data_IF_666696828248
#
_entry.id   IF_666696828248
#
_cell.length_a   1.000
_cell.length_b   1.000
_cell.length_c   1.000
_cell.angle_alpha   90.00
_cell.angle_beta   90.00
_cell.angle_gamma   90.00
#
_symmetry.space_group_name_H-M   'P 1'
#
loop_
_entity.id
_entity.type
_entity.pdbx_description
1 polymer ?
#
# COMPACT_ATOMS: atom_id res chain seq x y z
N UNK A 1 0.47 -16.08 -4.01
CA UNK A 1 0.50 -16.44 -2.61
C UNK A 1 1.43 -14.90 -1.76
N UNK A 2 0.14 -14.46 -1.63
CA UNK A 2 0.13 -13.32 -0.55
C UNK A 2 0.97 -13.56 0.49
N UNK A 3 2.63 -12.95 1.07
CA UNK A 3 3.09 -13.92 2.43
C UNK A 3 2.52 -12.44 3.29
N UNK A 4 1.69 -13.46 4.06
CA UNK A 4 1.17 -12.63 5.79
C UNK A 4 2.53 -12.70 6.26
N UNK A 5 2.49 -11.48 6.88
CA UNK A 5 3.20 -10.99 7.36
C UNK A 5 3.10 -11.39 8.86
N UNK A 6 3.73 -11.45 9.59
CA UNK A 6 3.59 -12.27 11.07
C UNK A 6 3.11 -10.84 11.92
N UNK A 7 3.44 -9.88 11.60
CA UNK A 7 2.30 -8.44 12.33
C UNK A 7 1.59 -8.63 12.65
N UNK A 8 1.10 -8.12 13.75
CA UNK A 8 -0.62 -8.11 13.99
C UNK A 8 -1.00 -6.94 13.13
N UNK A 9 -2.36 -6.44 13.28
CA UNK A 9 -3.09 -5.47 13.05
C UNK A 9 -2.84 -4.54 14.17
N UNK A 10 -2.22 -3.20 14.00
CA UNK A 10 -2.26 -2.18 14.76
C UNK A 10 -3.27 -1.74 16.02
N UNK A 11 -3.28 -1.55 17.00
CA UNK A 11 -4.51 -1.08 17.83
C UNK A 11 -4.78 0.56 17.86
N UNK A 12 -6.45 0.80 17.38
CA UNK A 12 -6.74 2.05 16.85
C UNK A 12 -6.15 2.80 17.74
N UNK A 13 -5.88 4.02 17.47
CA UNK A 13 -4.86 5.44 18.24
C UNK A 13 -6.19 6.95 17.61
N UNK A 14 -6.47 7.28 19.25
CA UNK A 14 -7.61 8.24 19.29
C UNK A 14 -6.75 9.72 17.74
N UNK A 15 -7.95 9.80 17.42
CA UNK A 15 -7.31 11.28 16.35
C UNK A 15 -6.85 12.01 17.07
N UNK A 16 -5.77 13.40 16.76
CA UNK A 16 -5.99 14.43 17.25
C UNK A 16 -6.76 15.02 16.96
N UNK A 17 -7.10 16.21 17.87
CA UNK A 17 -8.22 17.28 17.69
C UNK A 17 -8.01 18.12 16.55
N UNK A 18 -7.68 18.50 15.74
CA UNK A 18 -7.52 18.97 14.58
C UNK A 18 -7.72 18.14 13.84
N UNK A 19 -7.55 17.66 13.31
CA UNK A 19 -7.71 16.23 12.56
C UNK A 19 -9.48 16.01 12.57
N UNK A 20 -9.42 15.93 13.93
CA UNK A 20 -11.22 15.16 13.76
C UNK A 20 -12.03 15.96 13.80
N UNK A 21 -11.59 17.41 14.05
CA UNK A 21 -12.52 18.97 13.66
C UNK A 21 -12.84 19.18 12.24
N UNK A 22 -11.61 18.41 11.57
CA UNK A 22 -11.74 19.02 9.91
C UNK A 22 -12.52 17.72 9.19
N UNK A 23 -12.32 16.67 9.60
CA UNK A 23 -12.89 15.68 8.88
C UNK A 23 -14.52 15.64 9.45
N UNK A 24 -14.76 15.98 11.04
CA UNK A 24 -16.11 16.06 11.27
C UNK A 24 -17.16 16.77 10.70
N UNK A 25 -16.67 17.48 9.38
CA UNK A 25 -17.77 18.08 8.52
C UNK A 25 -19.13 17.18 7.93
N UNK A 26 -20.33 17.77 8.93
CA UNK A 26 -21.48 16.75 8.41
C UNK A 26 -22.14 16.78 6.60
N UNK A 27 -21.28 17.90 6.03
CA UNK A 27 -21.99 17.90 4.67
C UNK A 27 -20.94 17.12 3.65
N UNK A 28 -19.80 16.20 4.57
CA UNK A 28 -18.75 15.46 4.13
C UNK A 28 -19.19 13.64 3.81
N UNK A 29 -19.08 13.30 2.44
CA UNK A 29 -19.05 12.21 2.50
C UNK A 29 -18.21 10.60 2.91
N UNK A 30 -16.82 11.36 3.47
CA UNK A 30 -15.40 10.54 3.60
C UNK A 30 -14.50 11.79 3.34
N UNK A 31 -13.53 10.89 4.23
CA UNK A 31 -12.26 11.15 4.10
C UNK A 31 -11.12 10.19 3.13
N UNK A 32 -10.66 11.01 2.17
CA UNK A 32 -9.65 10.46 1.04
C UNK A 32 -8.03 10.93 2.03
N UNK A 33 -7.80 9.97 2.41
CA UNK A 33 -6.17 10.19 3.19
C UNK A 33 -5.31 9.63 1.69
N UNK A 34 -4.14 10.36 1.81
CA UNK A 34 -3.14 10.32 0.53
C UNK A 34 -1.79 10.61 1.58
N UNK A 35 -0.93 9.32 0.96
CA UNK A 35 0.22 9.23 1.53
C UNK A 35 0.93 8.54 0.71
N UNK A 36 2.15 8.96 0.49
CA UNK A 36 3.54 8.47 -0.02
C UNK A 36 4.59 7.71 0.37
N UNK A 37 4.97 8.26 1.77
CA UNK A 37 6.01 7.69 2.95
C UNK A 37 6.77 8.74 2.91
N UNK A 38 8.28 8.76 3.20
CA UNK A 38 8.80 9.29 3.23
C UNK A 38 9.71 9.33 2.32
N UNK A 39 9.89 8.08 1.46
CA UNK A 39 10.47 7.68 0.44
C UNK A 39 10.49 8.50 -0.73
N UNK A 40 9.06 9.04 -1.08
CA UNK A 40 8.88 9.74 -2.13
C UNK A 40 9.15 11.26 -1.70
N UNK A 41 10.26 11.85 -2.47
CA UNK A 41 10.62 13.03 -2.75
C UNK A 41 9.93 13.84 -3.11
N UNK A 42 9.21 14.60 -2.95
CA UNK A 42 7.86 15.70 -3.53
C UNK A 42 8.68 16.76 -4.16
N UNK A 43 9.91 16.94 -3.39
CA UNK A 43 11.03 18.53 -4.05
C UNK A 43 11.25 18.17 -5.48
N UNK A 44 11.52 17.11 -5.90
CA UNK A 44 12.26 16.57 -7.17
C UNK A 44 10.72 16.61 -7.83
N UNK A 45 10.01 16.10 -7.62
CA UNK A 45 8.39 15.93 -8.38
C UNK A 45 8.49 17.50 -9.74
N UNK A 46 8.02 16.58 -10.95
CA UNK A 46 7.69 17.94 -11.41
C UNK A 46 6.53 18.81 -11.40
N UNK A 47 6.27 19.87 -11.77
CA UNK A 47 5.93 20.91 -11.10
C UNK A 47 4.72 20.35 -11.96
N UNK A 48 3.96 20.11 -13.35
CA UNK A 48 3.09 19.22 -14.31
C UNK A 48 2.30 18.52 -12.85
N UNK A 49 3.17 17.45 -12.58
CA UNK A 49 2.22 15.96 -11.29
C UNK A 49 2.09 16.92 -10.12
N UNK A 50 2.67 17.83 -9.42
CA UNK A 50 2.20 18.86 -8.59
C UNK A 50 0.75 19.22 -8.67
N UNK A 51 0.89 20.12 -9.93
CA UNK A 51 -0.35 20.98 -10.75
C UNK A 51 -1.60 19.90 -10.47
N UNK A 52 -1.63 18.58 -11.13
CA UNK A 52 -2.72 17.81 -11.09
C UNK A 52 -3.00 17.10 -9.91
N UNK A 53 -2.32 16.59 -9.05
CA UNK A 53 -2.67 16.28 -7.67
C UNK A 53 -3.63 17.42 -7.20
N UNK A 54 -2.94 18.64 -7.56
CA UNK A 54 -3.97 20.05 -6.51
C UNK A 54 -5.17 20.07 -6.96
N UNK A 55 -4.84 20.06 -8.65
CA UNK A 55 -6.47 20.15 -9.44
C UNK A 55 -7.20 18.65 -9.18
N UNK A 56 -7.13 17.57 -9.31
CA UNK A 56 -7.70 16.65 -8.63
C UNK A 56 -8.53 16.43 -7.35
N UNK A 57 -7.14 17.55 -6.39
CA UNK A 57 -8.12 17.72 -5.23
C UNK A 57 -9.10 18.39 -4.73
N UNK A 58 -8.78 19.60 -5.37
CA UNK A 58 -9.62 20.61 -5.09
C UNK A 58 -11.09 20.07 -5.86
N UNK A 59 -11.32 19.27 -6.84
CA UNK A 59 -12.20 18.80 -7.56
C UNK A 59 -13.09 18.12 -6.25
N UNK A 60 -12.65 17.66 -5.75
CA UNK A 60 -13.51 16.50 -4.67
C UNK A 60 -14.15 17.47 -3.46
N UNK A 61 -14.48 18.16 -4.29
CA UNK A 61 -15.49 19.05 -3.24
C UNK A 61 -16.46 18.28 -1.58
N UNK A 62 -16.99 17.20 -2.35
CA UNK A 62 -17.68 16.49 -0.85
C UNK A 62 -16.77 15.62 -0.52
N UNK A 63 -15.53 15.03 -0.49
CA UNK A 63 -14.99 14.77 0.32
C UNK A 63 -13.98 15.51 1.33
N UNK A 64 -13.04 15.05 2.15
CA UNK A 64 -11.76 15.86 3.27
C UNK A 64 -10.95 14.55 2.81
N UNK A 65 -9.97 15.66 2.03
CA UNK A 65 -8.70 14.73 1.59
C UNK A 65 -7.49 15.31 2.58
N UNK A 66 -6.93 14.69 3.51
CA UNK A 66 -5.82 14.67 3.98
C UNK A 66 -4.33 14.21 3.19
N UNK A 67 -3.40 15.13 2.54
CA UNK A 67 -2.53 15.17 2.48
C UNK A 67 -1.29 14.83 2.89
N UNK A 68 -0.32 14.09 3.06
CA UNK A 68 0.85 13.88 4.27
C UNK A 68 1.61 14.41 3.48
N UNK A 69 2.47 15.56 3.31
CA UNK A 69 3.69 15.92 2.40
C UNK A 69 4.40 17.03 3.06
N UNK A 70 5.56 17.08 2.72
CA UNK A 70 6.80 17.95 3.34
C UNK A 70 7.50 18.95 2.89
N UNK A 71 6.26 19.59 1.51
CA UNK A 71 6.80 20.79 0.43
C UNK A 71 5.87 21.75 0.93
N UNK A 72 6.27 22.88 0.35
CA UNK A 72 5.64 24.27 0.24
C UNK A 72 4.45 23.89 -1.10
N UNK A 73 3.22 23.44 -1.09
CA UNK A 73 2.91 23.91 -2.18
C UNK A 73 2.88 25.28 -3.16
N UNK A 74 2.90 25.30 -4.50
CA UNK A 74 2.80 26.63 -5.35
C UNK A 74 1.78 27.89 -5.76
N UNK A 75 0.36 26.20 -5.37
CA UNK A 75 -0.67 26.48 -5.60
C UNK A 75 -1.72 26.72 -4.11
N UNK A 76 -2.96 27.67 -3.73
CA UNK A 76 -3.67 27.42 -2.92
C UNK A 76 -4.87 26.54 -3.10
N UNK A 77 -4.79 25.61 -2.11
CA UNK A 77 -5.66 24.56 -2.15
C UNK A 77 -6.99 24.82 -1.39
N UNK A 78 -7.91 24.15 -1.78
CA UNK A 78 -9.28 24.47 -0.91
C UNK A 78 -9.52 24.20 0.48
N UNK A 79 -10.82 24.81 0.91
CA UNK A 79 -11.15 24.47 2.63
C UNK A 79 -10.72 23.23 2.92
N UNK A 80 -11.49 22.10 1.87
CA UNK A 80 -11.86 20.67 2.22
C UNK A 80 -10.58 19.64 2.08
N UNK A 81 -9.10 20.44 1.44
CA UNK A 81 -7.92 20.51 1.54
C UNK A 81 -7.24 20.08 2.38
N UNK A 82 -6.58 19.34 3.35
CA UNK A 82 -5.37 19.74 3.90
C UNK A 82 -4.22 19.30 4.20
N UNK A 83 -3.30 19.90 4.17
CA UNK A 83 -1.72 19.03 4.27
C UNK A 83 -1.36 19.14 5.49
N UNK A 84 -0.47 17.73 5.75
CA UNK A 84 0.11 17.89 7.26
C UNK A 84 1.86 16.89 6.93
N UNK A 85 1.98 17.05 7.30
CA UNK A 85 4.04 17.35 7.42
C UNK A 85 4.36 15.66 7.77
N UNK A 86 3.07 15.40 9.26
CA UNK A 86 3.56 14.08 9.93
C UNK A 86 2.13 13.59 10.19
N UNK A 87 1.81 13.10 9.76
CA UNK A 87 0.14 12.27 9.98
C UNK A 87 0.29 10.91 11.34
N UNK A 88 -0.85 11.17 11.54
CA UNK A 88 -0.92 9.59 12.23
C UNK A 88 -1.70 8.67 11.76
N UNK A 89 -1.24 8.36 10.85
CA UNK A 89 -1.36 7.12 9.55
C UNK A 89 -2.64 6.27 9.92
N UNK A 90 -2.23 5.27 10.96
CA UNK A 90 -3.08 4.44 11.90
C UNK A 90 -4.18 5.08 12.25
N UNK A 91 -4.36 6.45 13.05
CA UNK A 91 -5.76 6.65 13.38
C UNK A 91 -6.38 7.25 12.55
N UNK A 92 -5.96 7.70 11.39
CA UNK A 92 -6.81 8.33 10.19
C UNK A 92 -7.47 6.97 9.62
N UNK A 93 -6.35 6.09 9.06
CA UNK A 93 -7.22 5.05 8.82
C UNK A 93 -8.34 4.06 9.12
N UNK A 94 -7.95 4.12 10.04
CA UNK A 94 -8.95 3.24 11.40
C UNK A 94 -10.13 4.07 11.77
N UNK A 95 -10.58 5.59 11.08
CA UNK A 95 -11.58 6.42 11.43
C UNK A 95 -12.82 5.56 10.01
N UNK A 96 -13.87 5.97 10.71
CA UNK A 96 -15.03 5.31 9.69
C UNK A 96 -15.01 5.69 8.26
N UNK A 97 -14.66 7.25 8.99
CA UNK A 97 -14.89 7.88 7.48
C UNK A 97 -14.08 8.19 6.66
N UNK A 98 -13.00 7.71 6.94
CA UNK A 98 -12.21 7.50 5.65
C UNK A 98 -12.01 6.36 4.99
N UNK A 99 -12.86 6.98 3.75
CA UNK A 99 -12.81 5.63 2.20
C UNK A 99 -12.07 5.42 1.72
N UNK A 100 -10.92 5.87 1.27
CA UNK A 100 -9.65 5.67 0.56
C UNK A 100 -8.47 6.02 1.12
N UNK A 101 -7.74 5.08 0.58
CA UNK A 101 -5.87 5.50 1.10
C UNK A 101 -5.07 5.35 0.08
N UNK A 102 -5.00 6.74 -0.90
CA UNK A 102 -4.20 6.92 -1.56
C UNK A 102 -2.61 7.27 -1.42
N UNK A 103 -1.81 5.86 -2.31
CA UNK A 103 -0.43 5.49 -1.69
C UNK A 103 0.19 5.02 -2.69
N UNK A 104 1.70 4.66 -2.65
CA UNK A 104 2.74 3.99 -3.26
C UNK A 104 2.35 2.25 -3.07
N UNK A 105 1.64 1.95 -2.28
CA UNK A 105 1.46 0.37 -2.27
C UNK A 105 2.99 -0.03 -2.07
N UNK A 106 3.34 0.44 -0.38
CA UNK A 106 4.28 -0.46 0.15
C UNK A 106 3.83 -1.61 0.87
N UNK A 107 4.58 -2.19 1.16
CA UNK A 107 4.46 -3.38 1.93
C UNK A 107 3.09 -3.34 3.36
N UNK A 108 3.81 -1.99 4.08
CA UNK A 108 3.08 -1.71 5.43
C UNK A 108 2.13 -0.88 4.86
N UNK A 109 2.17 0.29 3.91
CA UNK A 109 0.82 0.64 3.64
C UNK A 109 -0.65 0.26 3.32
N UNK A 110 -0.12 -1.15 2.40
CA UNK A 110 -1.02 -2.46 2.11
C UNK A 110 -1.48 -2.78 3.13
N UNK A 111 -0.76 -3.16 4.06
CA UNK A 111 -1.53 -4.21 4.93
C UNK A 111 -1.99 -3.13 5.95
N UNK A 112 -1.51 -2.08 6.54
CA UNK A 112 -2.17 -0.72 7.80
C UNK A 112 -4.12 -0.70 6.84
N UNK A 113 -3.78 -0.45 5.50
CA UNK A 113 -4.99 -0.51 4.72
C UNK A 113 -6.10 -1.91 4.61
N UNK A 114 -5.03 -3.03 4.62
CA UNK A 114 -5.99 -3.81 4.49
C UNK A 114 -6.92 -4.15 6.40
N UNK A 115 -5.85 -3.83 6.87
CA UNK A 115 -6.30 -4.34 8.97
C UNK A 115 -7.18 -3.25 9.33
N UNK A 116 -7.39 -2.19 8.46
CA UNK A 116 -8.24 -0.85 8.57
C UNK A 116 -9.74 -1.25 7.89
N UNK A 117 -9.18 -1.84 6.86
CA UNK A 117 -10.46 -2.01 5.87
C UNK A 117 -10.67 -0.83 5.02
N UNK A 118 -10.02 -0.15 4.09
CA UNK A 118 -9.64 1.09 3.63
C UNK A 118 -9.13 0.46 2.22
N UNK A 119 -9.99 0.70 1.30
CA UNK A 119 -9.47 0.37 -0.38
C UNK A 119 -8.31 1.50 -0.72
N UNK A 120 -7.72 1.34 -1.75
CA UNK A 120 -6.59 1.70 -2.25
C UNK A 120 -6.68 2.19 -3.79
N UNK A 121 -6.17 3.48 -3.76
CA UNK A 121 -5.31 3.86 -5.16
C UNK A 121 -4.06 4.01 -4.52
N UNK A 122 -3.51 3.52 -6.28
CA UNK A 122 -1.78 3.22 -6.35
C UNK A 122 -1.33 3.59 -6.91
N UNK A 123 -0.13 4.54 -6.66
CA UNK A 123 0.64 4.56 -7.76
C UNK A 123 2.16 4.02 -7.67
N UNK A 124 2.59 3.11 -8.03
CA UNK A 124 3.88 2.37 -7.64
C UNK A 124 5.29 2.68 -8.71
N UNK A 125 6.21 3.31 -8.00
CA UNK A 125 6.92 4.02 -8.27
C UNK A 125 8.28 3.18 -8.60
N UNK A 126 8.61 2.17 -7.32
CA UNK A 126 9.79 1.05 -7.39
C UNK A 126 9.71 0.32 -6.70
N UNK A 127 10.61 -0.83 -6.44
CA UNK A 127 10.81 -1.86 -5.85
C UNK A 127 9.47 -3.32 -5.76
N UNK A 128 8.96 -3.75 -4.54
CA UNK A 128 8.18 -4.07 -4.45
C UNK A 128 6.49 -3.78 -4.87
N UNK A 129 6.60 -2.14 -4.25
CA UNK A 129 5.16 -1.31 -4.67
C UNK A 129 4.38 -2.15 -5.68
N UNK A 130 4.98 -2.21 -6.87
CA UNK A 130 4.24 -2.86 -8.78
C UNK A 130 3.66 -3.78 -8.30
N UNK A 131 3.91 -5.10 -7.76
CA UNK A 131 3.48 -6.35 -7.09
C UNK A 131 3.02 -6.79 -6.04
N UNK A 132 2.82 -5.24 -5.43
CA UNK A 132 1.76 -4.86 -4.05
C UNK A 132 -0.17 -4.58 -4.85
N UNK A 133 0.87 -3.42 -5.73
CA UNK A 133 -0.11 -2.61 -6.43
C UNK A 133 -1.12 -3.81 -7.07
N UNK A 134 -0.49 -4.75 -8.07
CA UNK A 134 -1.24 -5.35 -9.19
C UNK A 134 -1.84 -6.73 -8.07
N UNK A 135 -1.16 -7.37 -6.88
CA UNK A 135 -2.05 -8.17 -6.06
C UNK A 135 -3.42 -7.28 -5.57
N UNK A 136 -3.02 -5.82 -4.92
CA UNK A 136 -4.33 -5.43 -4.42
C UNK A 136 -5.38 -5.39 -5.75
N UNK A 137 -5.04 -5.00 -6.61
CA UNK A 137 -5.96 -4.86 -8.06
C UNK A 137 -6.39 -5.99 -8.17
N UNK A 138 -5.93 -7.25 -8.38
CA UNK A 138 -6.27 -8.49 -8.55
C UNK A 138 -7.36 -9.14 -7.69
N UNK A 139 -7.31 -8.77 -6.40
CA UNK A 139 -8.08 -8.77 -5.57
C UNK A 139 -8.99 -7.83 -5.18
N UNK A 140 -9.37 -7.12 -6.35
CA UNK A 140 -10.38 -6.01 -6.57
C UNK A 140 -10.84 -5.02 -5.44
N UNK A 141 -9.58 -4.61 -4.74
CA UNK A 141 -9.91 -3.63 -3.41
C UNK A 141 -8.75 -2.04 -3.92
N UNK A 142 -8.48 -2.35 -5.17
CA UNK A 142 -7.23 -1.19 -5.27
C UNK A 142 -7.28 -1.06 -7.16
N UNK A 143 -6.99 0.21 -7.71
CA UNK A 143 -6.75 1.26 -8.60
C UNK A 143 -5.56 1.01 -8.74
N UNK A 144 -4.80 0.89 -10.18
CA UNK A 144 -3.56 1.41 -10.13
C UNK A 144 -3.30 2.30 -11.22
N UNK A 145 -2.63 3.52 -10.92
CA UNK A 145 -2.35 4.69 -12.13
C UNK A 145 -0.68 5.09 -12.10
N UNK A 146 -0.21 4.13 -13.69
CA UNK A 146 0.92 4.52 -13.88
C UNK A 146 1.83 5.92 -13.87
N UNK A 147 2.74 5.98 -13.26
CA UNK A 147 3.48 7.37 -12.86
C UNK A 147 3.96 8.19 -14.04
N UNK A 148 3.66 7.50 -14.99
CA UNK A 148 3.96 8.43 -16.45
C UNK A 148 2.73 9.21 -17.24
N UNK A 149 1.71 8.70 -16.54
CA UNK A 149 0.12 8.89 -17.15
C UNK A 149 -0.82 9.49 -15.82
N UNK A 150 -0.10 10.21 -15.21
CA UNK A 150 -0.69 11.17 -13.94
C UNK A 150 -1.35 12.33 -14.71
N UNK A 151 -2.08 12.99 -14.56
CA UNK A 151 -3.38 13.92 -15.05
C UNK A 151 -4.24 14.04 -13.99
N UNK A 152 -4.73 15.00 -13.33
CA UNK A 152 -5.69 15.79 -12.84
C UNK A 152 -7.02 14.96 -13.25
N UNK A 153 -7.29 14.92 -14.24
CA UNK A 153 -8.48 13.73 -14.93
C UNK A 153 -8.47 12.25 -14.43
N UNK A 154 -7.68 11.57 -14.81
CA UNK A 154 -7.45 10.37 -14.10
C UNK A 154 -7.42 10.61 -12.64
N UNK A 155 -6.51 10.81 -12.15
CA UNK A 155 -6.86 11.08 -11.20
C UNK A 155 -8.13 11.29 -10.23
N UNK A 156 -8.90 12.03 -10.71
CA UNK A 156 -10.08 12.22 -10.24
C UNK A 156 -11.33 11.40 -10.43
N UNK A 157 -11.12 10.82 -11.77
CA UNK A 157 -11.73 9.65 -12.38
C UNK A 157 -11.93 8.64 -11.24
N UNK A 158 -10.53 7.87 -11.46
CA UNK A 158 -10.17 7.19 -10.42
C UNK A 158 -10.63 6.67 -8.45
N UNK A 159 -10.16 8.10 -8.45
CA UNK A 159 -10.88 8.05 -7.27
C UNK A 159 -11.98 7.96 -6.70
N UNK A 160 -12.60 8.66 -7.78
CA UNK A 160 -14.25 8.73 -7.55
C UNK A 160 -14.78 7.44 -7.68
N UNK A 161 -14.32 6.42 -8.81
CA UNK A 161 -14.47 5.10 -8.87
C UNK A 161 -14.55 4.16 -7.65
N UNK A 162 -13.59 4.66 -7.26
CA UNK A 162 -13.51 3.54 -5.69
C UNK A 162 -14.40 4.35 -4.89
N UNK A 163 -14.41 5.46 -4.77
CA UNK A 163 -15.42 6.08 -3.58
C UNK A 163 -16.94 6.27 -3.71
N UNK A 164 -16.86 5.89 -5.05
CA UNK A 164 -18.43 5.63 -5.39
C UNK A 164 -19.49 4.19 -5.77
N UNK A 165 -18.13 3.19 -5.80
CA UNK A 165 -18.70 1.50 -6.03
C UNK A 165 -18.53 0.94 -4.77
N UNK A 166 -19.41 0.53 -4.11
CA UNK A 166 -19.23 0.09 -3.24
C UNK A 166 -18.26 -1.94 -2.54
N UNK A 167 -18.25 -2.07 -4.08
CA UNK A 167 -17.73 -3.04 -4.94
C UNK A 167 -16.41 -3.21 -4.14
N UNK A 168 -15.33 -2.36 -4.36
CA UNK A 168 -14.05 -2.51 -3.52
C UNK A 168 -14.20 -2.00 -1.82
N UNK A 169 -15.33 -1.71 -1.46
CA UNK A 169 -14.76 -1.76 0.29
C UNK A 169 -15.37 -3.24 0.56
N UNK A 170 -16.71 -3.63 -0.41
CA UNK A 170 -16.56 -4.89 0.07
C UNK A 170 -16.16 -6.24 -0.32
N UNK A 171 -15.06 -6.31 -1.47
CA UNK A 171 -13.69 -6.48 -1.48
C UNK A 171 -12.69 -6.71 -0.25
N UNK A 172 -12.46 -5.15 -0.15
CA UNK A 172 -11.49 -5.07 0.82
C UNK A 172 -12.10 -5.75 2.60
N UNK A 173 -13.59 -5.87 2.86
CA UNK A 173 -13.72 -6.40 3.81
C UNK A 173 -13.85 -8.16 4.08
N UNK A 174 -13.65 -8.73 2.78
CA UNK A 174 -13.38 -10.03 2.07
C UNK A 174 -11.98 -10.06 2.42
N UNK A 175 -11.19 -9.63 2.06
CA UNK A 175 -9.74 -9.74 2.33
C UNK A 175 -9.26 -9.60 3.49
N UNK A 176 -9.77 -8.62 4.16
CA UNK A 176 -9.77 -7.71 5.81
C UNK A 176 -9.89 -9.32 6.36
N UNK A 177 -11.41 -10.17 6.73
CA UNK A 177 -12.21 -11.04 7.20
C UNK A 177 -10.28 -12.45 6.81
N UNK A 178 -10.12 -12.72 5.63
CA UNK A 178 -9.28 -13.72 5.29
C UNK A 178 -7.90 -13.09 5.85
N UNK A 179 -7.26 -12.15 6.07
CA UNK A 179 -6.22 -11.67 6.53
C UNK A 179 -5.95 -11.72 7.72
N UNK A 180 -7.28 -11.40 8.98
CA UNK A 180 -7.28 -11.77 10.20
C UNK A 180 -7.99 -13.10 10.56
N UNK A 181 -8.08 -14.27 9.95
CA UNK A 181 -8.25 -15.37 9.92
C UNK A 181 -7.07 -15.98 10.37
N UNK A 182 -6.74 -16.36 11.55
CA UNK A 182 -5.59 -17.41 11.86
C UNK A 182 -5.59 -18.05 12.85
N UNK A 183 -5.24 -18.89 12.90
CA UNK A 183 -5.19 -19.97 14.10
C UNK A 183 -4.73 -19.94 15.15
N UNK A 184 -3.34 -18.69 15.32
CA UNK A 184 -2.57 -18.21 16.41
C UNK A 184 -2.61 -16.80 16.23
N UNK A 185 -2.72 -16.40 17.07
CA UNK A 185 -2.11 -14.60 17.36
C UNK A 185 -1.03 -14.56 16.35
N UNK A 186 -0.57 -13.42 16.14
CA UNK A 186 0.95 -13.19 15.66
C UNK A 186 1.78 -13.31 16.95
N UNK A 187 1.53 -12.49 18.06
CA UNK A 187 2.42 -12.64 18.53
C UNK A 187 2.79 -14.00 18.97
N UNK A 188 1.65 -14.85 19.75
CA UNK A 188 2.16 -16.37 20.16
C UNK A 188 2.77 -16.83 18.97
N UNK A 189 2.50 -16.99 17.64
CA UNK A 189 3.60 -17.37 16.63
C UNK A 189 5.35 -16.88 16.86
N UNK A 190 4.90 -15.98 17.08
CA UNK A 190 6.86 -15.21 17.25
C UNK A 190 7.29 -15.56 18.50
N UNK A 191 6.75 -15.99 19.86
CA UNK A 191 7.01 -16.42 20.74
C UNK A 191 6.98 -18.35 20.62
N UNK A 192 6.49 -18.64 19.81
CA UNK A 192 6.75 -19.93 19.41
C UNK A 192 7.95 -19.90 18.90
N UNK A 193 7.71 -19.29 17.48
CA UNK A 193 9.00 -19.52 17.31
C UNK A 193 10.76 -19.19 17.95
N UNK A 194 10.83 -18.28 18.76
CA UNK A 194 11.89 -17.85 19.47
C UNK A 194 11.92 -19.32 20.26
N UNK A 195 10.77 -19.44 21.00
CA UNK A 195 11.31 -20.72 22.07
C UNK A 195 12.07 -21.99 21.38
N UNK A 196 11.33 -22.03 20.10
CA UNK A 196 11.60 -23.59 18.73
C UNK A 196 13.17 -23.28 19.01
N UNK A 197 13.67 -21.89 18.48
CA UNK A 197 15.55 -21.89 18.64
C UNK A 197 16.12 -22.30 19.80
N UNK A 198 15.05 -21.42 20.91
CA UNK A 198 16.27 -21.43 22.15
C UNK A 198 16.17 -22.69 23.14
N UNK A 199 14.84 -23.78 22.33
CA UNK A 199 14.69 -25.16 22.25
C UNK A 199 16.31 -26.04 21.65
N UNK A 200 16.02 -25.86 20.27
CA UNK A 200 17.36 -26.02 19.77
C UNK A 200 18.26 -25.64 20.24
N UNK A 201 19.38 -26.97 20.71
CA UNK A 201 21.02 -26.35 20.74
C UNK A 201 21.42 -26.89 19.75
N UNK A 202 21.22 -26.74 18.60
CA UNK A 202 21.87 -26.46 17.43
C UNK A 202 22.19 -25.00 16.73
N UNK A 203 23.14 -24.88 16.17
CA UNK A 203 22.86 -23.56 15.13
C UNK A 203 22.66 -23.92 14.10
N UNK A 204 22.24 -24.88 13.80
CA UNK A 204 21.80 -25.73 12.28
C UNK A 204 20.37 -24.78 12.18
N UNK A 205 19.51 -24.91 13.14
CA UNK A 205 18.09 -24.16 12.89
C UNK A 205 18.54 -22.52 12.64
N UNK A 206 19.18 -22.09 11.81
CA UNK A 206 19.25 -21.03 11.06
C UNK A 206 18.49 -20.96 9.91
N UNK A 207 17.54 -20.13 10.01
CA UNK A 207 16.64 -20.52 8.67
C UNK A 207 17.47 -19.30 7.02
N UNK A 208 18.40 -20.33 6.89
CA UNK A 208 19.51 -19.87 5.64
C UNK A 208 18.27 -20.02 4.63
N UNK A 209 18.26 -19.08 3.79
CA UNK A 209 17.48 -19.26 2.48
C UNK A 209 18.98 -20.33 1.60
N UNK A 210 18.01 -20.80 0.92
CA UNK A 210 18.76 -21.96 0.51
C UNK A 210 19.52 -21.58 -0.98
N UNK A 211 19.42 -20.48 -1.31
CA UNK A 211 19.93 -19.48 -2.31
C UNK A 211 21.25 -19.11 -2.18
N UNK A 212 21.92 -19.06 -0.92
CA UNK A 212 23.11 -18.84 -0.07
C UNK A 212 24.14 -19.95 -0.24
N UNK A 213 23.09 -20.90 -0.03
CA UNK A 213 24.04 -22.31 -0.47
C UNK A 213 24.41 -22.84 -1.93
N UNK A 214 23.54 -22.41 -2.58
CA UNK A 214 23.92 -23.10 -3.83
C UNK A 214 24.86 -22.31 -4.92
N UNK A 215 25.35 -22.97 -5.67
CA UNK A 215 26.40 -22.71 -6.32
C UNK A 215 25.90 -21.48 -7.55
N UNK A 216 27.26 -20.68 -7.79
CA UNK A 216 26.50 -19.25 -9.13
C UNK A 216 25.92 -19.97 -10.00
N UNK A 217 26.45 -20.82 -10.48
CA UNK A 217 25.26 -21.57 -11.77
C UNK A 217 24.15 -21.75 -11.91
N UNK A 218 23.51 -22.72 -10.91
CA UNK A 218 21.94 -22.84 -10.54
C UNK A 218 21.51 -21.36 -10.28
N UNK A 219 22.13 -20.72 -9.09
CA UNK A 219 21.92 -19.19 -8.70
C UNK A 219 21.44 -18.65 -9.85
N UNK A 220 22.04 -18.50 -10.66
CA UNK A 220 21.98 -17.26 -12.28
C UNK A 220 21.26 -18.05 -13.11
N UNK A 221 20.59 -19.19 -12.80
CA UNK A 221 19.90 -20.34 -13.74
C UNK A 221 20.44 -20.62 -15.63
N UNK A 222 22.30 -20.40 -14.93
CA UNK A 222 22.98 -20.70 -16.69
C UNK A 222 22.60 -22.03 -17.05
N UNK A 223 22.58 -23.18 -15.79
CA UNK A 223 22.11 -24.75 -16.54
C UNK A 223 20.60 -24.63 -17.23
N UNK A 224 19.47 -23.84 -16.49
CA UNK A 224 18.51 -23.44 -17.52
C UNK A 224 18.47 -22.85 -18.91
N UNK A 225 18.91 -21.82 -18.87
CA UNK A 225 19.09 -21.14 -20.58
C UNK A 225 20.45 -21.80 -21.35
N UNK A 226 20.68 -22.97 -20.47
CA UNK A 226 21.72 -24.30 -21.24
C UNK A 226 20.74 -24.76 -22.17
N UNK A 227 20.35 -25.80 -21.25
CA UNK A 227 18.90 -26.47 -21.42
C UNK A 227 18.10 -25.49 -22.47
N UNK A 228 17.51 -24.77 -22.60
CA UNK A 228 16.64 -24.31 -23.16
C UNK A 228 17.45 -24.05 -24.67
N UNK A 229 18.60 -23.66 -24.47
CA UNK A 229 19.39 -23.53 -25.97
C UNK A 229 19.40 -25.20 -26.95
N UNK A 230 20.40 -25.84 -26.19
CA UNK A 230 20.31 -27.30 -26.45
C UNK A 230 18.85 -27.21 -26.84
N UNK A 231 17.85 -27.50 -26.41
CA UNK A 231 16.41 -28.31 -26.69
C UNK A 231 16.04 -27.45 -28.50
N UNK A 232 16.34 -26.05 -28.19
CA UNK A 232 15.93 -24.99 -30.01
C UNK A 232 16.83 -25.45 -30.46
N UNK A 233 18.07 -25.81 -30.16
CA UNK A 233 19.34 -26.46 -31.38
C UNK A 233 18.96 -27.83 -31.63
N UNK A 234 18.53 -28.52 -31.22
CA UNK A 234 18.10 -30.05 -31.72
C UNK A 234 16.69 -30.00 -31.90
N UNK A 235 16.00 -28.96 -31.65
CA UNK A 235 14.36 -29.28 -32.90
C UNK A 235 15.01 -28.27 -33.81
N UNK A 236 15.75 -27.48 -34.17
CA UNK A 236 16.04 -27.21 -35.24
C UNK A 236 17.12 -27.63 -36.49
N UNK A 237 17.49 -28.95 -36.10
CA UNK A 237 17.49 -29.84 -36.85
C UNK A 237 16.04 -31.01 -37.56
#
# INVERSE_FOLDING_TARGET
MLIFTTTPCEVPRRLPNDIEEFISNPRSRGTVYVAFGSIVDWTIAPPNVIKSFIEAFNSLVDYRVIWSIKIKLPKRLASHVMTISWAPQSAILYDNRTKLFFTHAGLKSVKEAICAGVPLLTIPFFADQMKNSLLAYQCGFAEIIHKRKITSTKLLSAMLQILQNDTYQQRMLSVRSIYTDRIMAPLEVETFWVERILRSKSAEVAFRIRAVEMPWIPYLCFDVTLMVLCAIFLTSQ
#
